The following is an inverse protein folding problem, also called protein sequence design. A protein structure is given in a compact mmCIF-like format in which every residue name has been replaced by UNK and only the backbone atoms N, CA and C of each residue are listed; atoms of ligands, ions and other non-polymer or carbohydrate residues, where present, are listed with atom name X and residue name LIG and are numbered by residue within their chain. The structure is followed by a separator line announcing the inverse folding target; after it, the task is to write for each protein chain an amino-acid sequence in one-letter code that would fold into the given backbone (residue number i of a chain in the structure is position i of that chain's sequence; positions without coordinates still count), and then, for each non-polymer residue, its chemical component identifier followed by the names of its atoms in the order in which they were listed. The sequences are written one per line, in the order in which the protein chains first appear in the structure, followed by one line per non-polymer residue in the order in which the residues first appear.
data_IF_524772184269
#
_entry.id   IF_524772184269
#
_cell.length_a   1.000
_cell.length_b   1.000
_cell.length_c   1.000
_cell.angle_alpha   90.00
_cell.angle_beta   90.00
_cell.angle_gamma   90.00
#
_symmetry.space_group_name_H-M   'P 1'
#
loop_
_entity.id
_entity.type
_entity.pdbx_description
1 polymer ?
#
# COMPACT_ATOMS: atom_id res chain seq x y z
N UNK A 1 -6.76 -15.09 33.89
CA UNK A 1 -8.06 -14.92 33.05
C UNK A 1 -7.44 -13.75 32.91
N UNK A 2 -7.25 -13.27 31.15
CA UNK A 2 -7.11 -11.64 30.90
C UNK A 2 -7.66 -12.23 29.92
N UNK A 3 -8.93 -10.47 29.84
CA UNK A 3 -10.22 -10.16 28.97
C UNK A 3 -9.10 -9.79 27.75
N UNK A 4 -9.53 -9.98 26.37
CA UNK A 4 -8.87 -9.00 25.13
C UNK A 4 -9.58 -8.04 25.18
N UNK A 5 -9.14 -6.87 24.62
CA UNK A 5 -9.06 -5.42 24.49
C UNK A 5 -9.85 -5.13 23.60
N UNK A 6 -10.72 -4.77 23.39
CA UNK A 6 -11.75 -3.82 22.38
C UNK A 6 -11.00 -3.33 21.63
N UNK A 7 -11.07 -3.84 20.08
CA UNK A 7 -10.30 -3.25 18.65
C UNK A 7 -11.16 -2.09 18.84
N UNK A 8 -11.26 -1.55 18.91
CA UNK A 8 -12.35 0.15 17.74
C UNK A 8 -12.33 0.21 16.83
N UNK A 9 -13.17 -0.38 15.55
CA UNK A 9 -13.22 -0.78 14.67
C UNK A 9 -13.89 0.84 14.39
N UNK A 10 -13.24 1.88 13.94
CA UNK A 10 -13.36 3.49 13.24
C UNK A 10 -13.23 2.36 11.60
N UNK A 11 -14.58 2.11 11.26
CA UNK A 11 -14.69 1.92 9.73
C UNK A 11 -14.94 3.84 9.43
N UNK A 12 -13.54 4.18 8.45
CA UNK A 12 -13.17 5.57 8.32
C UNK A 12 -14.11 5.41 6.69
N UNK A 13 -15.22 6.44 7.08
CA UNK A 13 -15.74 6.44 5.77
C UNK A 13 -14.55 7.21 4.32
N UNK A 14 -14.89 5.84 3.17
CA UNK A 14 -13.66 5.81 2.06
C UNK A 14 -14.05 7.99 1.42
N UNK A 15 -12.76 8.00 1.86
CA UNK A 15 -12.64 10.02 1.43
C UNK A 15 -13.85 10.68 0.57
N UNK A 16 -14.45 11.57 0.94
CA UNK A 16 -15.29 12.40 0.16
C UNK A 16 -13.76 13.17 -0.71
N UNK A 17 -13.80 12.73 -1.98
CA UNK A 17 -12.87 13.35 -3.25
C UNK A 17 -13.47 13.01 -4.47
N UNK A 18 -14.65 13.63 -4.67
CA UNK A 18 -15.19 14.08 -5.74
C UNK A 18 -16.54 14.86 -5.67
N UNK A 19 -16.41 15.95 -4.89
CA UNK A 19 -18.04 16.74 -4.87
C UNK A 19 -17.22 17.58 -6.08
N UNK A 20 -17.46 17.38 -7.30
CA UNK A 20 -17.34 18.75 -8.26
C UNK A 20 -18.67 19.59 -8.08
N UNK A 21 -18.04 20.31 -7.74
CA UNK A 21 -19.39 22.10 -7.44
C UNK A 21 -20.37 21.56 -8.63
N UNK A 22 -21.08 21.05 -8.00
CA UNK A 22 -21.82 21.48 -9.31
C UNK A 22 -22.73 22.60 -9.63
N UNK A 23 -22.32 24.07 -8.89
CA UNK A 23 -22.35 25.16 -9.58
C UNK A 23 -21.05 25.12 -11.04
N UNK A 24 -21.88 26.16 -11.42
CA UNK A 24 -20.89 26.80 -12.83
C UNK A 24 -19.43 26.86 -12.80
N UNK A 25 -18.56 26.15 -13.03
CA UNK A 25 -16.94 26.92 -12.81
C UNK A 25 -16.95 28.33 -13.55
N UNK A 26 -17.52 28.92 -14.41
CA UNK A 26 -17.61 29.71 -15.17
C UNK A 26 -18.62 30.57 -15.14
N UNK A 27 -19.42 31.82 -15.10
CA UNK A 27 -20.85 32.08 -16.16
C UNK A 27 -21.68 32.21 -14.74
N UNK A 28 -22.98 31.68 -15.53
CA UNK A 28 -24.11 31.31 -14.80
C UNK A 28 -24.81 29.88 -14.84
N UNK A 29 -25.63 29.95 -14.17
CA UNK A 29 -26.15 28.64 -14.65
C UNK A 29 -26.57 28.30 -15.70
N UNK A 30 -26.74 26.70 -16.19
CA UNK A 30 -27.04 26.22 -18.05
C UNK A 30 -27.79 25.26 -17.62
N UNK A 31 -28.25 25.21 -16.50
CA UNK A 31 -29.87 24.08 -15.82
C UNK A 31 -31.29 24.80 -16.87
N UNK A 32 -31.64 23.44 -16.98
CA UNK A 32 -32.82 23.92 -17.76
C UNK A 32 -33.90 23.89 -17.11
N UNK A 33 -34.52 25.64 -17.03
CA UNK A 33 -35.35 25.96 -16.07
C UNK A 33 -36.77 26.05 -16.58
N UNK A 34 -37.58 25.77 -15.57
CA UNK A 34 -39.15 25.32 -16.27
C UNK A 34 -39.94 26.57 -16.89
N UNK A 35 -39.50 27.54 -15.92
CA UNK A 35 -40.31 28.92 -17.03
C UNK A 35 -38.90 29.76 -16.94
N UNK A 36 -38.97 30.39 -18.16
CA UNK A 36 -37.97 31.26 -18.67
C UNK A 36 -37.60 32.32 -17.02
N UNK A 37 -36.06 32.30 -17.51
CA UNK A 37 -35.68 33.22 -16.19
C UNK A 37 -35.73 34.62 -16.60
N UNK A 38 -36.69 35.09 -15.28
CA UNK A 38 -36.53 36.78 -15.87
C UNK A 38 -35.59 37.18 -15.93
N UNK A 39 -35.28 39.19 -16.50
CA UNK A 39 -33.65 39.14 -17.49
C UNK A 39 -33.21 40.21 -15.95
N UNK A 40 -33.73 40.26 -14.81
CA UNK A 40 -33.53 40.48 -13.80
C UNK A 40 -32.38 39.43 -12.94
N UNK A 41 -32.67 38.43 -13.17
CA UNK A 41 -31.99 36.85 -12.86
C UNK A 41 -30.45 36.68 -13.55
N UNK A 42 -30.56 37.17 -14.90
CA UNK A 42 -29.50 37.30 -15.50
C UNK A 42 -28.40 38.23 -15.74
N UNK A 43 -27.29 37.47 -16.22
CA UNK A 43 -26.09 38.14 -15.99
C UNK A 43 -25.86 39.61 -17.49
N UNK A 44 -25.13 40.43 -17.12
CA UNK A 44 -24.66 41.11 -18.30
C UNK A 44 -23.94 41.13 -19.06
N UNK A 45 -22.73 40.14 -18.84
CA UNK A 45 -22.08 39.36 -19.14
C UNK A 45 -21.92 38.38 -20.14
N UNK A 46 -22.70 37.38 -19.43
CA UNK A 46 -22.79 36.05 -19.60
C UNK A 46 -24.11 35.75 -20.47
N UNK A 47 -24.99 36.35 -19.78
CA UNK A 47 -26.57 36.50 -20.15
C UNK A 47 -26.72 35.15 -19.90
N UNK A 48 -26.39 34.46 -18.82
CA UNK A 48 -27.07 33.42 -18.57
C UNK A 48 -27.35 33.65 -16.96
N UNK A 49 -28.52 32.72 -16.02
CA UNK A 49 -28.85 32.79 -14.76
C UNK A 49 -27.31 32.79 -13.46
N UNK A 50 -27.75 34.01 -12.96
CA UNK A 50 -26.60 34.41 -11.99
C UNK A 50 -25.97 33.85 -11.26
N UNK A 51 -24.70 33.30 -11.63
CA UNK A 51 -24.11 32.03 -10.28
C UNK A 51 -23.34 32.85 -9.32
N UNK A 52 -23.71 33.34 -8.02
CA UNK A 52 -22.97 34.11 -6.91
C UNK A 52 -23.08 35.37 -7.24
N UNK A 53 -24.22 35.80 -7.69
CA UNK A 53 -24.63 37.43 -8.14
C UNK A 53 -24.17 38.18 -7.30
N UNK A 54 -23.41 39.40 -7.75
CA UNK A 54 -22.62 40.34 -7.72
C UNK A 54 -23.56 41.62 -8.06
N UNK A 55 -23.75 42.41 -7.56
CA UNK A 55 -24.09 43.95 -8.15
C UNK A 55 -22.89 45.00 -7.55
N UNK A 56 -23.26 45.82 -8.82
CA UNK A 56 -22.31 47.21 -9.03
C UNK A 56 -22.82 48.34 -8.41
N UNK A 57 -22.26 49.26 -8.03
CA UNK A 57 -23.06 50.51 -7.53
C UNK A 57 -23.48 51.26 -8.93
N UNK A 58 -23.40 51.08 -10.15
CA UNK A 58 -24.21 51.08 -11.21
C UNK A 58 -25.63 50.37 -11.22
N UNK A 59 -25.84 49.51 -10.34
CA UNK A 59 -26.65 49.07 -10.33
C UNK A 59 -27.14 47.63 -11.05
N UNK A 60 -26.17 47.05 -11.92
CA UNK A 60 -26.16 45.79 -13.34
C UNK A 60 -25.58 44.93 -12.01
N UNK A 61 -25.77 43.64 -12.66
CA UNK A 61 -25.46 42.51 -12.12
C UNK A 61 -25.08 41.21 -12.90
N UNK A 62 -24.11 40.78 -11.96
CA UNK A 62 -22.93 40.00 -12.72
C UNK A 62 -22.68 38.56 -11.95
N UNK A 63 -22.17 37.58 -12.89
CA UNK A 63 -21.90 36.48 -12.20
C UNK A 63 -20.23 36.64 -11.28
N UNK A 64 -20.19 36.03 -10.34
CA UNK A 64 -19.11 36.22 -9.57
C UNK A 64 -17.47 35.75 -10.44
N UNK A 65 -17.63 35.18 -10.97
CA UNK A 65 -16.84 34.91 -12.26
C UNK A 65 -16.70 35.90 -12.95
N UNK A 66 -17.49 36.14 -13.75
CA UNK A 66 -17.82 36.87 -14.50
C UNK A 66 -17.21 38.46 -14.61
N UNK A 67 -17.77 39.08 -13.48
CA UNK A 67 -17.12 40.30 -12.63
C UNK A 67 -15.39 40.34 -12.65
N UNK A 68 -15.30 38.98 -11.69
CA UNK A 68 -14.17 38.66 -11.80
C UNK A 68 -13.14 39.21 -13.03
N UNK A 69 -13.80 38.50 -14.12
CA UNK A 69 -13.21 38.40 -15.43
C UNK A 69 -12.87 39.40 -15.73
N UNK A 70 -13.95 40.25 -15.56
CA UNK A 70 -13.66 41.83 -16.03
C UNK A 70 -12.96 42.80 -15.32
N UNK A 71 -12.95 42.79 -14.09
CA UNK A 71 -11.89 43.36 -13.42
C UNK A 71 -10.27 42.98 -13.53
N UNK A 72 -9.88 41.95 -13.70
CA UNK A 72 -8.83 41.50 -14.68
C UNK A 72 -8.24 41.99 -15.72
N UNK A 73 -8.88 42.92 -16.94
CA UNK A 73 -8.99 44.07 -17.65
C UNK A 73 -8.30 45.19 -17.30
N UNK A 74 -7.59 45.80 -18.26
CA UNK A 74 -7.20 47.42 -18.26
C UNK A 74 -8.13 47.89 -18.13
N UNK A 75 -8.58 49.38 -17.10
CA UNK A 75 -9.81 50.20 -17.19
C UNK A 75 -11.00 48.80 -17.20
N UNK A 76 -11.64 48.42 -16.13
CA UNK A 76 -12.95 47.45 -16.28
C UNK A 76 -14.23 48.94 -16.20
N UNK A 77 -14.69 48.85 -17.27
CA UNK A 77 -16.43 49.01 -17.09
C UNK A 77 -16.74 47.95 -17.14
N UNK A 78 -18.15 48.52 -16.63
CA UNK A 78 -19.18 47.58 -16.87
C UNK A 78 -20.17 47.37 -18.52
N UNK A 79 -20.14 46.04 -19.04
CA UNK A 79 -20.74 45.53 -20.33
C UNK A 79 -22.17 46.54 -20.81
N UNK A 80 -22.57 47.21 -19.33
CA UNK A 80 -24.41 47.40 -20.17
C UNK A 80 -24.35 49.46 -19.94
N UNK A 81 -23.45 49.99 -19.63
CA UNK A 81 -23.49 51.39 -19.28
C UNK A 81 -22.38 51.91 -19.43
N UNK A 82 -21.33 51.46 -19.93
CA UNK A 82 -19.70 51.77 -19.62
C UNK A 82 -19.05 52.33 -18.41
N UNK A 83 -19.86 51.92 -17.18
CA UNK A 83 -19.36 53.31 -15.97
C UNK A 83 -18.35 52.54 -15.54
N UNK A 84 -16.84 52.66 -15.15
CA UNK A 84 -15.95 52.30 -14.14
C UNK A 84 -16.40 51.70 -13.16
N UNK A 85 -16.06 49.75 -12.93
CA UNK A 85 -15.70 48.97 -12.04
C UNK A 85 -14.65 49.22 -11.30
N UNK A 86 -14.71 49.28 -10.14
CA UNK A 86 -14.05 49.20 -8.93
C UNK A 86 -14.28 48.03 -7.91
N UNK A 87 -13.37 47.38 -7.89
CA UNK A 87 -13.42 46.00 -6.70
C UNK A 87 -14.27 46.80 -5.28
N UNK A 88 -13.75 47.57 -4.68
CA UNK A 88 -14.29 48.05 -3.55
C UNK A 88 -16.25 48.18 -3.47
N UNK A 89 -16.14 48.40 -4.81
CA UNK A 89 -17.82 48.92 -5.24
C UNK A 89 -18.86 47.93 -6.08
N UNK A 90 -18.39 46.48 -5.21
CA UNK A 90 -18.81 45.55 -6.09
C UNK A 90 -19.07 44.63 -4.65
N UNK A 91 -20.72 44.01 -4.44
CA UNK A 91 -21.34 43.59 -3.14
C UNK A 91 -22.22 42.61 -3.87
N UNK A 92 -22.07 41.56 -2.62
CA UNK A 92 -22.67 40.11 -2.71
C UNK A 92 -24.51 40.91 -3.03
N UNK A 93 -24.96 40.35 -3.49
CA UNK A 93 -26.44 40.16 -3.76
C UNK A 93 -26.98 39.33 -3.23
N UNK A 94 -26.77 39.07 -2.23
CA UNK A 94 -27.43 38.14 -1.63
C UNK A 94 -29.28 37.84 -1.46
N UNK A 95 -29.92 38.84 -1.40
CA UNK A 95 -31.11 38.93 -2.13
C UNK A 95 -31.51 37.96 -3.88
N UNK A 96 -30.98 38.74 -4.21
CA UNK A 96 -31.18 38.01 -5.95
C UNK A 96 -30.64 37.02 -5.71
N UNK A 97 -29.66 36.09 -4.73
CA UNK A 97 -29.24 35.10 -4.73
C UNK A 97 -30.26 34.00 -4.31
N UNK A 98 -30.88 34.35 -3.47
CA UNK A 98 -32.05 33.82 -2.71
C UNK A 98 -33.03 33.22 -3.69
N UNK A 99 -33.54 34.54 -4.40
CA UNK A 99 -34.63 33.96 -5.54
C UNK A 99 -34.18 33.19 -6.70
N UNK A 100 -32.86 33.46 -7.10
CA UNK A 100 -32.56 32.43 -8.23
C UNK A 100 -32.05 30.72 -7.40
N UNK A 101 -32.20 31.13 -6.11
CA UNK A 101 -31.83 29.73 -5.59
C UNK A 101 -33.50 28.54 -5.56
N UNK A 102 -34.53 29.69 -5.57
CA UNK A 102 -35.72 29.14 -5.68
C UNK A 102 -36.62 28.51 -6.72
N UNK A 103 -35.76 29.35 -8.03
CA UNK A 103 -36.15 29.07 -9.48
C UNK A 103 -36.48 27.50 -9.59
N UNK A 104 -37.39 27.31 -10.19
CA UNK A 104 -37.42 25.48 -10.71
C UNK A 104 -37.08 25.34 -12.07
N UNK A 105 -36.51 24.15 -11.73
CA UNK A 105 -35.24 23.04 -12.91
C UNK A 105 -35.89 22.00 -13.38
N UNK A 106 -35.62 21.49 -14.18
CA UNK A 106 -35.53 19.82 -14.67
C UNK A 106 -34.09 19.25 -14.18
N UNK A 107 -34.53 18.23 -13.56
CA UNK A 107 -33.06 17.39 -13.30
C UNK A 107 -32.36 17.18 -14.74
N UNK A 108 -31.15 17.43 -14.46
CA UNK A 108 -29.35 17.60 -15.21
C UNK A 108 -29.88 16.01 -15.91
N UNK A 109 -30.01 15.23 -15.41
CA UNK A 109 -30.18 14.01 -15.87
C UNK A 109 -31.38 13.88 -16.62
N UNK A 110 -32.59 14.98 -17.16
CA UNK A 110 -33.22 14.76 -17.88
C UNK A 110 -33.25 13.73 -19.47
N UNK A 111 -32.35 14.18 -20.39
CA UNK A 111 -32.15 13.58 -21.14
C UNK A 111 -31.58 12.05 -21.35
N UNK A 112 -32.00 11.33 -19.80
CA UNK A 112 -31.15 10.22 -19.25
C UNK A 112 -32.66 9.67 -18.84
N UNK A 113 -33.52 10.91 -18.82
CA UNK A 113 -35.13 9.73 -18.55
C UNK A 113 -35.41 10.16 -17.03
N UNK A 114 -35.11 11.18 -16.33
CA UNK A 114 -35.28 11.36 -15.32
C UNK A 114 -36.05 12.64 -15.31
N UNK A 115 -37.60 12.70 -14.78
CA UNK A 115 -38.45 13.68 -14.88
C UNK A 115 -38.85 14.48 -13.13
N UNK A 116 -37.40 14.33 -13.18
CA UNK A 116 -37.85 15.11 -11.36
C UNK A 116 -37.55 16.56 -11.62
N UNK A 117 -38.19 17.59 -11.13
CA UNK A 117 -38.58 19.15 -11.18
C UNK A 117 -38.15 19.18 -9.91
N UNK A 118 -37.17 20.16 -9.62
CA UNK A 118 -36.51 20.92 -8.14
C UNK A 118 -36.06 22.16 -7.84
N UNK A 119 -36.16 22.89 -6.95
CA UNK A 119 -35.62 24.42 -7.23
C UNK A 119 -33.89 23.88 -7.25
N UNK A 120 -33.46 25.09 -7.87
CA UNK A 120 -31.76 25.22 -8.31
C UNK A 120 -31.18 24.83 -6.44
N UNK A 121 -31.86 25.29 -6.08
CA UNK A 121 -30.42 25.00 -4.47
C UNK A 121 -30.86 23.57 -4.84
N UNK A 122 -32.06 22.72 -4.83
CA UNK A 122 -31.99 21.18 -5.05
C UNK A 122 -31.36 20.31 -5.34
N UNK A 123 -30.92 20.98 -6.43
CA UNK A 123 -30.46 20.06 -7.71
C UNK A 123 -29.16 19.54 -6.87
N UNK A 124 -28.39 19.88 -6.40
CA UNK A 124 -26.87 19.17 -5.46
C UNK A 124 -27.15 17.70 -4.59
N UNK A 125 -28.91 17.90 -4.36
CA UNK A 125 -29.53 16.61 -3.63
C UNK A 125 -29.42 15.89 -4.05
N UNK A 126 -30.78 16.23 -4.85
CA UNK A 126 -31.22 15.50 -5.75
C UNK A 126 -30.09 15.01 -6.51
N UNK A 127 -28.81 14.81 -7.43
CA UNK A 127 -28.02 14.50 -8.26
C UNK A 127 -27.16 13.39 -7.32
N UNK A 128 -26.96 13.16 -6.01
CA UNK A 128 -26.30 12.38 -5.08
C UNK A 128 -27.38 11.24 -4.69
N UNK A 129 -28.86 11.54 -5.10
CA UNK A 129 -29.67 10.09 -5.02
C UNK A 129 -30.12 9.86 -6.69
N UNK A 130 -29.88 10.75 -7.50
CA UNK A 130 -30.49 10.67 -8.69
C UNK A 130 -29.97 8.90 -9.54
N UNK A 131 -31.37 8.26 -10.24
CA UNK A 131 -30.75 7.08 -10.51
C UNK A 131 -30.55 7.03 -11.88
N UNK A 132 -30.92 8.37 -12.75
CA UNK A 132 -30.07 8.43 -13.86
C UNK A 132 -29.27 9.37 -13.92
N UNK A 133 -28.62 9.50 -13.52
CA UNK A 133 -27.29 10.46 -13.05
C UNK A 133 -26.34 9.68 -13.32
N UNK A 134 -25.01 9.81 -14.33
CA UNK A 134 -24.30 9.17 -14.31
C UNK A 134 -22.79 9.15 -13.64
N UNK A 135 -22.92 8.36 -12.83
CA UNK A 135 -21.34 8.13 -11.69
C UNK A 135 -20.27 7.20 -12.70
N UNK A 136 -18.98 7.54 -12.50
CA UNK A 136 -17.90 6.52 -13.17
C UNK A 136 -17.71 5.52 -11.85
N UNK A 137 -17.73 4.11 -12.46
CA UNK A 137 -17.85 2.90 -12.04
C UNK A 137 -16.35 3.15 -10.91
N UNK A 138 -16.42 2.00 -9.78
CA UNK A 138 -15.34 2.63 -9.18
C UNK A 138 -14.10 1.63 -9.43
N UNK A 139 -14.61 0.63 -10.39
CA UNK A 139 -13.47 -0.48 -10.65
C UNK A 139 -12.78 -0.15 -12.20
N UNK A 140 -13.84 0.33 -13.19
CA UNK A 140 -13.54 0.37 -14.66
C UNK A 140 -13.27 1.88 -15.04
N UNK A 141 -13.84 3.00 -13.98
CA UNK A 141 -14.05 4.38 -14.24
C UNK A 141 -14.76 4.93 -15.34
N UNK A 142 -15.30 4.14 -16.01
CA UNK A 142 -16.51 3.75 -17.00
C UNK A 142 -17.92 4.50 -16.33
N UNK A 143 -18.53 5.87 -17.23
CA UNK A 143 -19.18 6.86 -16.96
C UNK A 143 -20.94 5.65 -16.93
N UNK A 144 -21.74 5.43 -15.33
CA UNK A 144 -22.78 4.62 -16.12
C UNK A 144 -23.80 5.24 -14.69
N UNK A 145 -25.16 5.35 -15.54
CA UNK A 145 -26.33 5.16 -14.87
C UNK A 145 -26.25 4.68 -13.32
N UNK A 146 -26.88 5.76 -12.30
CA UNK A 146 -26.18 4.99 -11.48
C UNK A 146 -27.58 3.64 -10.64
N UNK A 147 -28.60 3.68 -11.48
CA UNK A 147 -28.97 2.62 -11.45
C UNK A 147 -29.04 1.07 -12.46
N UNK A 148 -28.20 1.31 -13.20
CA UNK A 148 -27.68 0.66 -13.37
C UNK A 148 -26.21 -0.23 -13.43
N UNK A 149 -25.71 0.62 -12.33
CA UNK A 149 -24.47 -0.23 -11.51
C UNK A 149 -24.52 -1.31 -11.05
N UNK A 150 -25.78 -2.04 -10.02
CA UNK A 150 -25.61 -3.24 -9.76
C UNK A 150 -25.92 -4.23 -10.94
N UNK A 151 -26.14 -4.09 -11.94
CA UNK A 151 -26.09 -4.69 -13.38
C UNK A 151 -25.01 -4.79 -13.98
N UNK A 152 -24.11 -3.56 -13.90
CA UNK A 152 -22.89 -3.16 -14.38
C UNK A 152 -21.77 -3.85 -13.72
N UNK A 153 -21.92 -4.29 -12.84
CA UNK A 153 -20.56 -4.71 -11.59
C UNK A 153 -20.80 -6.46 -11.50
N UNK A 154 -22.27 -6.53 -11.85
CA UNK A 154 -22.38 -8.33 -11.62
C UNK A 154 -21.90 -9.36 -13.37
N UNK A 155 -22.46 -8.10 -14.42
CA UNK A 155 -22.36 -8.88 -15.48
C UNK A 155 -21.57 -8.07 -16.58
N UNK A 156 -21.06 -6.89 -16.77
CA UNK A 156 -20.68 -5.98 -17.82
C UNK A 156 -19.43 -5.47 -17.74
N UNK A 157 -18.92 -5.19 -16.22
CA UNK A 157 -17.65 -4.54 -15.93
C UNK A 157 -16.10 -5.53 -16.05
N UNK A 158 -15.42 -5.14 -16.68
CA UNK A 158 -14.14 -5.79 -17.21
C UNK A 158 -13.70 -6.33 -16.02
N UNK A 159 -13.83 -5.48 -14.87
CA UNK A 159 -12.77 -5.76 -13.51
C UNK A 159 -13.87 -6.39 -12.32
N UNK A 160 -15.28 -7.01 -12.67
CA UNK A 160 -16.29 -7.28 -11.99
C UNK A 160 -15.40 -8.59 -10.97
N UNK A 161 -16.02 -8.66 -10.07
CA UNK A 161 -15.34 -9.64 -8.98
C UNK A 161 -16.01 -11.25 -9.42
N UNK A 162 -14.85 -11.94 -9.34
CA UNK A 162 -15.24 -13.42 -9.65
C UNK A 162 -15.29 -14.48 -8.51
N UNK A 163 -15.71 -15.58 -8.24
CA UNK A 163 -15.33 -16.12 -7.03
C UNK A 163 -14.69 -17.03 -7.25
N UNK A 164 -13.41 -17.62 -6.52
CA UNK A 164 -12.57 -18.56 -7.19
C UNK A 164 -13.01 -20.33 -6.95
N UNK A 165 -13.49 -20.99 -7.95
CA UNK A 165 -14.17 -22.66 -7.55
C UNK A 165 -13.39 -23.29 -6.58
N UNK A 166 -12.30 -23.28 -6.67
CA UNK A 166 -11.47 -23.67 -5.55
C UNK A 166 -11.32 -23.19 -4.17
N UNK A 167 -10.72 -22.13 -4.02
CA UNK A 167 -10.86 -21.35 -2.71
C UNK A 167 -11.63 -20.43 -2.30
N UNK A 168 -12.70 -19.99 -2.73
CA UNK A 168 -13.68 -19.18 -2.39
C UNK A 168 -13.54 -17.85 -2.51
N UNK A 169 -12.23 -17.67 -2.83
CA UNK A 169 -11.78 -16.02 -2.52
C UNK A 169 -12.37 -15.11 -4.11
N UNK A 170 -12.77 -14.16 -3.69
CA UNK A 170 -13.30 -13.31 -4.30
C UNK A 170 -11.99 -12.39 -5.34
N UNK A 171 -12.15 -12.30 -6.78
CA UNK A 171 -11.02 -11.68 -7.30
C UNK A 171 -11.11 -11.11 -8.48
N UNK A 172 -10.53 -10.62 -9.28
CA UNK A 172 -11.28 -9.53 -9.84
C UNK A 172 -10.92 -10.47 -11.49
N UNK A 173 -12.30 -11.07 -12.55
CA UNK A 173 -12.53 -11.60 -13.59
C UNK A 173 -10.88 -11.85 -14.23
N UNK A 174 -10.33 -10.65 -14.83
CA UNK A 174 -9.32 -10.19 -14.78
C UNK A 174 -8.03 -11.24 -14.50
N UNK A 175 -7.96 -11.29 -13.46
CA UNK A 175 -6.93 -12.15 -12.71
C UNK A 175 -6.98 -13.34 -12.23
N UNK A 176 -8.46 -14.00 -12.21
CA UNK A 176 -8.59 -15.06 -12.11
C UNK A 176 -7.71 -16.34 -12.44
N UNK A 177 -7.61 -16.29 -13.53
CA UNK A 177 -6.52 -17.44 -14.51
C UNK A 177 -5.60 -17.14 -13.84
N UNK A 178 -4.55 -16.78 -13.50
CA UNK A 178 -3.55 -15.90 -13.17
C UNK A 178 -3.74 -16.19 -11.84
N UNK A 179 -4.57 -15.99 -10.91
CA UNK A 179 -4.58 -16.68 -9.39
C UNK A 179 -4.78 -18.58 -9.30
N UNK A 180 -5.71 -18.76 -10.35
CA UNK A 180 -5.52 -20.34 -10.69
C UNK A 180 -4.48 -20.76 -11.06
N UNK A 181 -3.52 -20.56 -12.05
CA UNK A 181 -2.08 -20.95 -12.34
C UNK A 181 -0.86 -20.97 -10.96
N UNK A 182 -0.95 -20.02 -10.57
CA UNK A 182 0.19 -19.06 -10.02
C UNK A 182 -0.33 -19.52 -8.22
N UNK A 183 -1.19 -18.58 -7.62
CA UNK A 183 -1.25 -18.32 -6.20
C UNK A 183 -1.70 -19.23 -5.65
N UNK A 184 -3.32 -19.72 -5.93
CA UNK A 184 -4.65 -20.14 -5.81
C UNK A 184 -4.35 -21.88 -4.32
N UNK A 185 -4.35 -21.32 -3.17
CA UNK A 185 -3.66 -22.56 -2.38
C UNK A 185 -4.73 -23.84 -2.40
N UNK A 186 -6.22 -23.90 -2.88
CA UNK A 186 -6.90 -25.02 -3.14
C UNK A 186 -6.58 -25.55 -4.43
N UNK A 187 -6.18 -25.30 -5.50
CA UNK A 187 -5.92 -25.97 -6.83
C UNK A 187 -5.39 -27.06 -7.03
N UNK A 188 -6.00 -28.73 -7.03
CA UNK A 188 -5.02 -29.45 -7.63
C UNK A 188 -3.73 -28.65 -8.48
N UNK A 189 -2.68 -29.50 -8.02
CA UNK A 189 -1.56 -29.29 -9.12
C UNK A 189 -0.88 -30.92 -9.08
N UNK A 190 0.00 -31.31 -9.69
CA UNK A 190 0.70 -32.37 -10.37
C UNK A 190 2.08 -32.42 -9.09
N UNK A 191 2.45 -33.50 -8.56
CA UNK A 191 3.84 -33.17 -8.27
C UNK A 191 5.05 -33.31 -8.73
N UNK A 192 5.69 -32.41 -9.11
CA UNK A 192 7.08 -32.42 -9.98
C UNK A 192 7.51 -33.30 -9.82
N UNK A 193 8.12 -34.56 -8.67
CA UNK A 193 8.43 -35.58 -9.02
C UNK A 193 7.67 -36.64 -10.01
N UNK A 194 6.21 -36.42 -10.49
CA UNK A 194 5.49 -37.25 -11.19
C UNK A 194 4.90 -38.69 -10.83
N UNK A 195 5.26 -38.17 -8.80
CA UNK A 195 4.86 -39.73 -8.50
C UNK A 195 2.59 -40.02 -8.18
N UNK A 196 2.51 -41.38 -8.18
CA UNK A 196 1.33 -41.53 -8.32
C UNK A 196 0.04 -40.87 -7.42
N UNK A 197 0.58 -39.58 -6.53
CA UNK A 197 -0.91 -39.40 -5.63
C UNK A 197 -1.55 -39.01 -6.46
N UNK A 198 -3.04 -39.04 -5.93
CA UNK A 198 -3.74 -38.18 -6.22
C UNK A 198 -4.02 -36.73 -5.99
N UNK A 199 -3.66 -35.85 -7.15
CA UNK A 199 -4.37 -34.49 -7.02
C UNK A 199 -3.93 -33.90 -5.22
N UNK A 200 -3.02 -33.30 -5.61
CA UNK A 200 -2.24 -32.56 -4.14
C UNK A 200 -2.46 -31.31 -4.46
N UNK A 201 -2.95 -30.98 -3.00
CA UNK A 201 -3.66 -29.25 -3.31
C UNK A 201 -2.34 -28.42 -3.52
N UNK A 202 -1.85 -27.30 -3.79
CA UNK A 202 -0.92 -26.17 -3.82
C UNK A 202 -0.64 -26.07 -2.50
N UNK A 203 -1.18 -25.91 -1.51
CA UNK A 203 -1.07 -25.82 0.02
C UNK A 203 -0.09 -27.16 0.45
N UNK A 204 -0.95 -28.29 0.19
CA UNK A 204 -0.37 -29.06 1.01
C UNK A 204 1.22 -29.90 -0.30
N UNK A 205 1.43 -28.75 -1.31
CA UNK A 205 2.81 -29.83 -2.16
C UNK A 205 3.95 -29.86 -1.37
N UNK A 206 4.80 -28.69 -0.58
CA UNK A 206 5.44 -28.61 0.13
C UNK A 206 6.09 -29.32 1.30
N UNK A 207 4.42 -30.43 1.61
CA UNK A 207 4.55 -31.62 2.57
C UNK A 207 4.65 -32.32 2.24
N UNK A 208 3.85 -32.81 0.98
CA UNK A 208 4.11 -33.87 0.00
C UNK A 208 5.32 -33.68 -0.53
N UNK A 209 6.42 -33.11 -0.57
CA UNK A 209 7.77 -33.00 -1.62
C UNK A 209 8.41 -33.42 -0.25
N UNK A 210 8.46 -33.53 0.36
CA UNK A 210 9.46 -33.80 1.49
C UNK A 210 8.98 -35.79 1.67
N UNK A 211 8.13 -36.48 1.41
CA UNK A 211 7.54 -37.55 1.77
C UNK A 211 7.59 -38.59 0.24
N UNK A 212 7.51 -37.41 -0.72
CA UNK A 212 7.19 -37.96 -2.35
C UNK A 212 7.89 -39.16 -2.27
N UNK A 213 7.45 -40.51 -2.62
CA UNK A 213 8.09 -41.73 -3.06
C UNK A 213 9.14 -41.69 -3.97
N UNK A 214 8.62 -41.09 -5.10
CA UNK A 214 9.64 -40.53 -6.34
C UNK A 214 10.96 -39.06 -5.89
N UNK A 215 10.89 -38.56 -4.49
CA UNK A 215 11.60 -37.57 -4.65
C UNK A 215 13.19 -38.32 -4.78
N UNK A 216 13.77 -37.25 -5.23
CA UNK A 216 15.49 -37.77 -5.03
C UNK A 216 16.15 -37.59 -3.46
N UNK A 217 16.48 -38.76 -2.92
CA UNK A 217 17.07 -37.97 -1.81
C UNK A 217 18.68 -38.69 -1.63
N UNK A 218 19.30 -38.45 -0.42
CA UNK A 218 20.32 -38.88 0.08
C UNK A 218 20.69 -39.56 1.19
N UNK A 219 21.44 -40.77 1.43
CA UNK A 219 21.18 -41.25 2.36
C UNK A 219 21.40 -40.37 3.71
N UNK A 220 20.92 -40.71 4.83
CA UNK A 220 21.07 -39.94 6.04
C UNK A 220 22.84 -40.38 6.72
N UNK A 221 23.13 -41.23 5.96
CA UNK A 221 24.78 -41.04 6.44
C UNK A 221 25.37 -41.13 5.63
N UNK A 222 24.77 -39.84 4.67
CA UNK A 222 25.84 -39.07 3.41
C UNK A 222 27.03 -38.29 4.35
N UNK A 223 26.58 -37.95 5.62
CA UNK A 223 27.50 -37.11 6.25
C UNK A 223 28.75 -38.18 7.19
N UNK A 224 28.73 -39.63 7.17
CA UNK A 224 29.16 -40.02 7.68
C UNK A 224 30.17 -41.00 6.22
N UNK A 225 29.73 -40.68 4.91
CA UNK A 225 30.60 -41.62 3.82
C UNK A 225 30.12 -41.91 3.02
N UNK A 226 28.80 -42.18 3.61
CA UNK A 226 27.48 -43.00 2.31
C UNK A 226 27.60 -42.33 1.17
N UNK A 227 27.47 -43.02 0.30
CA UNK A 227 27.32 -42.23 -1.18
C UNK A 227 26.04 -42.22 -2.32
N UNK A 228 25.23 -43.16 -1.89
CA UNK A 228 23.98 -43.73 -1.80
C UNK A 228 23.22 -42.41 -1.98
N UNK A 229 22.66 -41.83 -3.30
CA UNK A 229 21.16 -41.14 -4.06
C UNK A 229 20.12 -42.02 -4.61
N UNK A 230 19.00 -42.15 -4.79
CA UNK A 230 18.04 -42.71 -4.99
C UNK A 230 16.78 -41.80 -5.09
N UNK A 231 15.68 -42.58 -5.07
CA UNK A 231 14.48 -42.74 -4.86
C UNK A 231 13.65 -42.82 -3.43
N UNK A 232 13.15 -41.65 -2.63
CA UNK A 232 12.61 -42.35 -1.26
C UNK A 232 11.97 -43.39 -0.92
N UNK A 233 10.96 -43.96 -1.79
CA UNK A 233 10.37 -45.56 -1.93
C UNK A 233 11.77 -46.12 -1.61
N UNK A 234 13.04 -46.35 -2.43
CA UNK A 234 14.10 -47.39 -2.44
C UNK A 234 15.11 -46.91 -0.67
N UNK A 235 14.80 -45.78 -0.32
CA UNK A 235 15.72 -45.48 1.15
C UNK A 235 16.17 -46.19 2.01
N UNK A 236 14.20 -46.89 2.09
CA UNK A 236 13.88 -47.77 3.23
C UNK A 236 14.86 -49.40 3.16
N UNK A 237 14.79 -49.92 1.98
CA UNK A 237 15.80 -50.80 1.55
C UNK A 237 17.13 -50.67 1.58
N UNK A 238 17.24 -49.83 1.18
CA UNK A 238 18.84 -48.87 1.24
C UNK A 238 19.58 -49.45 2.45
N UNK A 239 18.83 -48.03 3.47
CA UNK A 239 18.95 -48.21 5.40
C UNK A 239 19.06 -49.68 5.92
N UNK A 240 18.21 -50.66 5.08
CA UNK A 240 18.24 -52.46 5.94
C UNK A 240 19.03 -52.45 5.44
N UNK A 241 19.58 -52.62 4.31
CA UNK A 241 20.90 -53.51 3.35
C UNK A 241 22.17 -53.06 4.01
N UNK A 242 22.10 -51.86 4.29
CA UNK A 242 23.45 -51.18 4.20
C UNK A 242 23.17 -50.91 5.67
N UNK A 243 22.65 -51.02 6.78
CA UNK A 243 23.38 -50.89 8.16
C UNK A 243 24.39 -51.16 9.01
N UNK A 244 24.84 -52.04 8.20
CA UNK A 244 26.09 -52.71 8.84
C UNK A 244 27.14 -51.83 8.34
N UNK A 245 27.35 -51.41 7.14
CA UNK A 245 28.18 -50.74 6.40
C UNK A 245 27.65 -49.13 7.14
N UNK A 246 27.12 -48.81 7.56
CA UNK A 246 26.24 -47.37 7.87
C UNK A 246 27.09 -47.85 9.61
N UNK A 247 26.68 -48.62 10.11
CA UNK A 247 27.59 -48.71 11.47
C UNK A 247 29.01 -48.26 11.34
N UNK A 248 29.58 -49.17 10.83
CA UNK A 248 31.22 -49.02 10.19
C UNK A 248 31.64 -47.86 10.10
N UNK A 249 31.08 -46.95 8.84
CA UNK A 249 30.91 -45.51 8.99
C UNK A 249 31.20 -44.83 9.67
N UNK A 250 30.60 -44.95 11.09
CA UNK A 250 29.73 -44.47 12.23
C UNK A 250 30.85 -44.42 13.00
N UNK A 251 31.64 -45.95 12.97
CA UNK A 251 32.57 -45.89 14.38
C UNK A 251 34.11 -45.41 13.84
N UNK A 252 34.07 -45.24 12.42
CA UNK A 252 35.71 -44.85 11.71
C UNK A 252 35.00 -43.47 12.03
N UNK A 253 34.36 -42.48 12.10
CA UNK A 253 34.38 -41.23 11.31
C UNK A 253 34.03 -40.75 13.77
N UNK A 254 33.27 -42.16 14.76
CA UNK A 254 34.49 -41.78 15.90
C UNK A 254 35.39 -41.60 15.80
N UNK A 255 36.26 -42.75 15.90
CA UNK A 255 37.41 -42.90 16.05
C UNK A 255 38.74 -41.30 15.57
N UNK A 256 38.23 -41.30 14.44
CA UNK A 256 38.41 -40.05 13.54
C UNK A 256 38.49 -38.69 15.05
N UNK A 257 36.88 -38.82 15.24
CA UNK A 257 36.85 -37.54 16.38
C UNK A 257 37.40 -37.43 17.53
N UNK A 258 37.84 -39.09 17.93
CA UNK A 258 38.58 -39.81 19.47
C UNK A 258 39.82 -39.29 19.36
N UNK A 259 40.78 -39.53 18.06
CA UNK A 259 41.80 -38.88 17.82
C UNK A 259 42.30 -37.55 17.40
N UNK A 260 41.17 -36.83 16.99
CA UNK A 260 40.90 -35.13 17.02
C UNK A 260 41.13 -34.50 18.04
N UNK A 261 40.63 -35.18 19.09
CA UNK A 261 39.62 -34.71 20.50
C UNK A 261 41.43 -34.49 21.08
N UNK A 262 41.77 -35.69 21.12
CA UNK A 262 43.12 -36.20 22.15
C UNK A 262 44.43 -35.16 21.33
N UNK A 263 44.48 -35.33 19.91
CA UNK A 263 45.67 -33.93 19.84
C UNK A 263 45.18 -32.68 20.27
N UNK A 264 43.96 -31.93 19.76
CA UNK A 264 43.50 -30.86 20.41
C UNK A 264 43.92 -30.48 22.24
N UNK A 265 44.06 -31.81 22.91
CA UNK A 265 43.65 -31.64 24.46
C UNK A 265 45.44 -31.70 24.57
N UNK A 266 46.15 -32.60 23.31
CA UNK A 266 47.50 -32.52 23.85
C UNK A 266 48.25 -30.99 23.14
N UNK A 267 47.67 -30.22 22.35
CA UNK A 267 48.08 -29.11 22.11
C UNK A 267 47.69 -28.08 23.23
N UNK A 268 46.54 -28.28 23.79
CA UNK A 268 46.15 -27.01 24.51
C UNK A 268 47.35 -27.88 25.35
N UNK A 269 47.82 -28.91 26.37
CA UNK A 269 48.47 -29.44 27.16
C UNK A 269 50.24 -28.72 27.08
N UNK A 270 50.10 -28.32 25.75
CA UNK A 270 51.72 -27.77 24.97
C UNK A 270 51.70 -26.50 25.19
N UNK A 271 50.43 -25.67 25.35
CA UNK A 271 50.06 -24.32 25.09
C UNK A 271 50.17 -24.19 26.64
N UNK A 272 49.64 -25.04 27.69
CA UNK A 272 49.55 -24.70 29.03
C UNK A 272 50.96 -23.94 29.86
N UNK A 273 51.89 -25.62 28.86
CA UNK A 273 53.18 -25.24 29.85
C UNK A 273 53.94 -24.36 29.42
N UNK A 274 53.52 -23.58 28.34
CA UNK A 274 54.36 -22.05 27.89
C UNK A 274 53.69 -21.01 29.16
N UNK A 275 52.61 -21.28 29.07
CA UNK A 275 52.05 -19.89 30.25
C UNK A 275 53.18 -19.64 31.55
N UNK A 276 53.70 -20.55 32.55
CA UNK A 276 54.23 -20.03 33.40
C UNK A 276 55.30 -19.46 32.74
N UNK A 277 56.07 -19.46 32.19
CA UNK A 277 57.45 -18.47 31.52
C UNK A 277 56.66 -17.57 30.60
N UNK A 278 55.60 -17.31 30.11
CA UNK A 278 54.68 -15.88 29.61
C UNK A 278 54.92 -14.74 30.84
N UNK A 279 54.32 -15.83 31.81
CA UNK A 279 53.87 -14.88 33.23
C UNK A 279 55.00 -14.77 33.87
N UNK A 280 56.03 -15.44 34.11
CA UNK A 280 57.35 -14.73 34.55
C UNK A 280 58.32 -13.30 33.68
N UNK A 281 57.67 -13.24 32.41
CA UNK A 281 58.60 -12.85 31.42
C UNK A 281 57.56 -11.01 31.58
N UNK A 282 55.96 -11.43 31.56
CA UNK A 282 55.52 -10.27 31.98
C UNK A 282 55.71 -9.53 33.72
N UNK A 283 55.69 -10.70 34.48
CA UNK A 283 56.17 -10.13 35.78
C UNK A 283 57.73 -8.74 35.10
N UNK A 284 58.57 -9.79 34.75
CA UNK A 284 60.06 -8.98 34.59
C UNK A 284 59.62 -7.67 33.93
N UNK A 285 58.97 -7.90 33.07
CA UNK A 285 58.74 -6.62 32.19
C UNK A 285 58.10 -4.98 33.05
N UNK A 286 57.08 -6.20 34.01
CA UNK A 286 56.25 -5.25 34.75
C UNK A 286 57.20 -4.50 36.18
N UNK A 287 58.06 -5.39 36.24
CA UNK A 287 59.31 -4.82 37.16
C UNK A 287 60.17 -3.56 36.63
N UNK A 288 60.79 -3.85 35.56
CA UNK A 288 61.76 -3.24 34.60
C UNK A 288 60.58 -1.58 34.59
N UNK A 289 59.96 -2.09 34.37
CA UNK A 289 58.99 -0.59 33.70
C UNK A 289 58.41 0.20 35.09
N UNK A 290 58.38 -0.37 36.16
CA UNK A 290 58.21 0.05 37.78
C UNK A 290 59.54 0.81 38.03
N UNK A 291 60.44 0.24 37.78
CA UNK A 291 61.84 0.52 38.00
C UNK A 291 62.34 2.10 36.92
N UNK A 292 61.95 1.47 35.67
CA UNK A 292 62.39 2.85 35.06
C UNK A 292 61.13 3.98 35.15
N UNK A 293 60.20 3.76 35.71
CA UNK A 293 59.07 5.00 36.16
C UNK A 293 60.07 5.52 38.15
N UNK A 294 60.52 4.95 38.35
CA UNK A 294 61.01 5.61 39.41
C UNK A 294 62.34 6.09 39.25
N UNK A 295 62.80 5.65 38.74
CA UNK A 295 63.79 5.96 38.47
C UNK A 295 64.10 7.39 37.52
N UNK A 296 62.88 7.41 36.37
CA UNK A 296 62.49 8.75 35.66
C UNK A 296 62.18 9.82 36.85
N UNK A 297 60.84 9.70 38.22
CA UNK A 297 60.89 9.95 39.22
C UNK A 297 61.96 10.30 40.02
N UNK A 298 63.39 10.38 39.73
CA UNK A 298 64.55 10.68 40.59
C UNK A 298 65.23 11.44 39.81
N UNK A 299 65.37 11.35 38.83
CA UNK A 299 66.27 12.26 37.76
C UNK A 299 65.07 13.53 37.74
N UNK A 300 63.61 13.85 38.00
CA UNK A 300 62.76 14.54 38.06
C UNK A 300 63.75 15.32 39.58
N UNK A 301 63.95 15.03 40.22
CA UNK A 301 64.11 15.44 41.51
C UNK A 301 65.60 15.94 41.63
N UNK A 302 66.38 15.46 41.17
CA UNK A 302 67.77 15.63 41.24
C UNK A 302 68.44 16.63 39.76
N UNK A 303 67.55 17.17 39.10
CA UNK A 303 67.89 18.00 37.97
C UNK A 303 68.30 19.27 38.67
N UNK A 304 69.78 19.98 38.59
CA UNK A 304 69.99 21.02 39.28
C UNK A 304 69.90 22.33 38.20
N UNK A 305 68.87 22.40 37.42
CA UNK A 305 68.16 23.66 36.51
C UNK A 305 67.40 24.31 36.85
N UNK A 306 67.45 25.32 38.09
CA UNK A 306 66.30 26.41 38.15
C UNK A 306 67.39 27.02 39.30
N UNK A 307 68.65 27.56 39.25
CA UNK A 307 69.26 28.46 40.15
C UNK A 307 69.19 29.77 38.73
N UNK A 308 67.88 30.17 38.39
CA UNK A 308 67.70 32.19 38.29
C UNK A 308 66.51 32.64 38.93
#
# INVERSE_FOLDING_TARGET
MSLPRRVDGREQPIALHQQQSLLPLRGGFQDNFIMPPEPKYCCEHCRMVLCNPRQTECGHRFCESCITQLLGKPNPVCPADMEPLSQDKIFRDVCCHKEIMTLKVFCRSAKNGCKEQMSLQQVTDHLNMCEYFEVPCPLCKEKIMRKDMPEHLSRKCKYREATCEFCKHKIALTELQKHKETVCPAIPVACPNHCSAPSILRSELSMHQQDCPKAQVTCSFFRFGCTYKGLNQELREHESSFASEHLRLMVARSNTLEAKVEDVKNELLERYKVLPGLNSRITEVEEQYKEMRENTGRWSKNSPLCRS
#
